data_IF_112012782081
#
_entry.id   IF_112012782081
#
_cell.length_a   1.000
_cell.length_b   1.000
_cell.length_c   1.000
_cell.angle_alpha   90.00
_cell.angle_beta   90.00
_cell.angle_gamma   90.00
#
_symmetry.space_group_name_H-M   'P 1'
#
loop_
_entity.id
_entity.type
_entity.pdbx_description
1 polymer ?
#
# COMPACT_ATOMS: atom_id res chain seq x y z
N UNK A 1 12.75 -6.70 -10.56
CA UNK A 1 12.09 -8.34 -10.34
C UNK A 1 10.90 -8.25 -9.72
N UNK A 2 10.36 -7.35 -8.58
CA UNK A 2 8.84 -7.35 -8.33
C UNK A 2 7.56 -7.17 -9.12
N UNK A 3 8.30 -6.26 -9.75
CA UNK A 3 7.43 -5.53 -10.92
C UNK A 3 7.15 -7.13 -12.02
N UNK A 4 7.66 -7.60 -11.99
CA UNK A 4 7.63 -8.95 -13.01
C UNK A 4 6.00 -9.67 -12.24
N UNK A 5 5.85 -9.42 -11.13
CA UNK A 5 4.67 -10.08 -10.36
C UNK A 5 3.60 -9.50 -10.65
N UNK A 6 3.63 -8.41 -11.09
CA UNK A 6 2.75 -7.12 -10.95
C UNK A 6 1.74 -7.49 -11.85
N UNK A 7 0.56 -8.13 -12.56
CA UNK A 7 -0.76 -8.17 -13.09
C UNK A 7 -0.73 -7.21 -14.39
N UNK A 8 -0.78 -7.58 -15.61
CA UNK A 8 -1.56 -6.23 -16.44
C UNK A 8 -2.91 -6.22 -15.98
N UNK A 9 -2.97 -5.18 -15.27
CA UNK A 9 -4.45 -4.98 -14.96
C UNK A 9 -4.85 -4.02 -15.74
N UNK A 10 -4.38 -3.61 -16.89
CA UNK A 10 -5.36 -2.89 -17.85
C UNK A 10 -6.54 -3.53 -18.34
N UNK A 11 -6.44 -4.87 -18.82
CA UNK A 11 -7.64 -5.73 -19.14
C UNK A 11 -8.63 -5.85 -17.92
N UNK A 12 -8.33 -5.96 -16.87
CA UNK A 12 -8.99 -6.64 -15.69
C UNK A 12 -10.33 -5.52 -15.49
N UNK A 13 -11.14 -6.17 -14.88
CA UNK A 13 -11.96 -5.33 -13.94
C UNK A 13 -11.44 -5.04 -12.44
N UNK A 14 -10.82 -3.70 -12.11
CA UNK A 14 -10.23 -3.45 -10.69
C UNK A 14 -11.81 -3.67 -9.87
N UNK A 15 -11.75 -4.69 -9.31
CA UNK A 15 -12.88 -4.86 -8.40
C UNK A 15 -12.23 -5.45 -7.16
N UNK A 16 -12.34 -5.18 -5.85
CA UNK A 16 -11.92 -5.38 -4.56
C UNK A 16 -11.79 -6.80 -5.00
N UNK A 17 -10.81 -7.56 -4.40
CA UNK A 17 -10.86 -8.68 -4.29
C UNK A 17 -11.19 -9.66 -3.33
N UNK A 18 -12.08 -8.79 -2.13
CA UNK A 18 -12.00 -9.43 -0.75
C UNK A 18 -11.47 -9.67 0.25
N UNK A 19 -10.18 -9.85 -0.09
CA UNK A 19 -8.36 -10.76 0.90
C UNK A 19 -8.71 -9.29 1.95
N UNK A 20 -9.60 -8.13 2.02
CA UNK A 20 -9.66 -7.69 3.20
C UNK A 20 -10.52 -6.98 3.92
N UNK A 21 -11.22 -8.43 3.88
CA UNK A 21 -12.78 -8.18 4.82
C UNK A 21 -12.74 -7.90 6.26
N UNK A 22 -11.58 -8.41 6.66
CA UNK A 22 -11.62 -8.76 8.01
C UNK A 22 -11.13 -7.52 8.45
N UNK A 23 -10.86 -6.03 7.63
CA UNK A 23 -10.37 -4.72 8.33
C UNK A 23 -11.72 -4.11 8.60
N UNK A 24 -11.64 -3.81 9.62
CA UNK A 24 -12.47 -2.55 9.96
C UNK A 24 -13.12 -1.23 8.72
N UNK A 25 -11.92 -1.16 8.03
CA UNK A 25 -12.50 0.29 7.43
C UNK A 25 -12.74 -0.60 5.82
N UNK A 26 -12.65 -2.07 5.51
CA UNK A 26 -13.42 -2.45 4.60
C UNK A 26 -14.60 -2.30 4.29
N UNK A 27 -15.46 -1.80 4.98
CA UNK A 27 -17.01 -1.57 4.37
C UNK A 27 -17.52 0.01 4.05
N UNK A 28 -16.31 0.78 4.41
CA UNK A 28 -16.26 2.22 4.07
C UNK A 28 -15.49 1.86 2.87
N UNK A 29 -14.52 1.14 2.67
CA UNK A 29 -13.97 1.31 0.88
C UNK A 29 -14.54 0.48 0.00
N UNK A 30 -15.83 -0.73 0.17
CA UNK A 30 -16.18 -1.12 -0.46
C UNK A 30 -17.71 -0.39 -0.69
N UNK A 31 -17.89 0.46 -0.18
CA UNK A 31 -19.20 1.79 -0.51
C UNK A 31 -18.23 3.19 -0.99
N UNK A 32 -17.14 3.20 -1.37
CA UNK A 32 -16.41 4.58 -1.65
C UNK A 32 -16.01 4.99 -0.90
N UNK A 33 -16.84 5.36 0.15
CA UNK A 33 -16.96 6.40 0.96
C UNK A 33 -15.87 6.79 1.53
N UNK A 34 -14.64 6.42 1.54
CA UNK A 34 -13.25 6.42 1.95
C UNK A 34 -12.66 6.64 0.88
N UNK A 35 -12.83 6.09 -0.45
CA UNK A 35 -11.85 5.95 -1.59
C UNK A 35 -12.78 6.16 -2.19
N UNK A 36 -11.93 6.57 -3.71
CA UNK A 36 -13.17 7.07 -5.24
C UNK A 36 -13.89 5.70 -5.73
N UNK A 37 -13.54 4.52 -4.66
CA UNK A 37 -14.72 3.33 -5.11
C UNK A 37 -13.71 2.31 -5.64
N UNK A 38 -14.55 1.31 -5.76
CA UNK A 38 -13.93 -0.48 -5.97
C UNK A 38 -13.22 -0.39 -7.27
N UNK A 39 -13.89 0.29 -8.23
CA UNK A 39 -14.13 -0.17 -9.98
C UNK A 39 -12.58 0.42 -10.19
N UNK A 40 -11.64 1.40 -9.34
CA UNK A 40 -10.85 2.68 -9.78
C UNK A 40 -8.85 1.92 -8.93
N UNK A 41 -9.32 0.52 -8.18
CA UNK A 41 -8.62 0.26 -6.86
C UNK A 41 -7.97 -1.98 -7.72
N UNK A 42 -7.14 -1.75 -8.10
CA UNK A 42 -7.16 -3.49 -8.10
C UNK A 42 -6.28 -3.68 -6.79
N UNK A 43 -6.52 -5.00 -6.04
CA UNK A 43 -5.76 -4.93 -4.73
C UNK A 43 -5.84 -6.33 -4.62
N UNK A 44 -4.90 -6.64 -4.43
CA UNK A 44 -4.29 -8.41 -4.70
C UNK A 44 -3.71 -8.69 -2.99
N UNK A 45 -3.87 -10.05 -1.56
CA UNK A 45 -3.15 -9.93 -1.04
C UNK A 45 -2.54 -11.14 -1.30
N UNK A 46 -0.93 -11.48 -1.40
CA UNK A 46 -0.30 -12.57 -1.81
C UNK A 46 -0.28 -13.34 -0.34
N UNK A 47 -0.61 -14.58 -0.85
CA UNK A 47 -1.52 -15.29 0.24
C UNK A 47 -1.28 -16.90 -0.44
N UNK A 48 -0.81 -17.87 0.67
CA UNK A 48 -1.06 -19.23 0.06
C UNK A 48 -1.45 -19.86 -0.58
N UNK A 49 -2.67 -19.58 -0.82
CA UNK A 49 -3.72 -19.87 -2.09
C UNK A 49 -2.87 -19.30 -3.60
N UNK A 50 -2.74 -18.17 -3.50
CA UNK A 50 -2.26 -17.50 -4.09
C UNK A 50 -0.45 -17.12 -4.81
N UNK A 51 0.23 -17.53 -4.05
CA UNK A 51 2.13 -17.48 -3.78
C UNK A 51 2.20 -18.04 -5.32
N UNK A 52 2.18 -18.83 -6.09
CA UNK A 52 2.65 -19.28 -6.80
C UNK A 52 2.70 -18.39 -7.72
N UNK A 53 1.93 -17.47 -8.42
CA UNK A 53 1.37 -16.52 -9.23
C UNK A 53 2.49 -15.13 -8.94
N UNK A 54 2.92 -14.94 -7.96
CA UNK A 54 3.78 -13.82 -7.26
C UNK A 54 5.44 -14.10 -6.95
N UNK A 55 6.08 -15.40 -7.84
CA UNK A 55 7.11 -16.10 -7.12
C UNK A 55 8.12 -14.91 -6.52
N UNK A 56 8.47 -13.50 -7.14
CA UNK A 56 9.35 -12.81 -6.51
C UNK A 56 8.86 -11.56 -5.53
N UNK A 57 7.60 -11.71 -5.32
CA UNK A 57 6.98 -11.04 -4.06
C UNK A 57 7.77 -12.45 -2.92
N UNK A 58 7.18 -13.17 -3.30
CA UNK A 58 6.91 -14.56 -2.08
C UNK A 58 8.25 -14.69 -1.51
N UNK A 59 9.82 -13.99 -2.56
CA UNK A 59 10.79 -14.19 -1.90
C UNK A 59 11.27 -12.74 -0.99
N UNK A 60 10.71 -11.67 -1.88
CA UNK A 60 10.86 -10.66 -0.90
C UNK A 60 10.47 -10.63 0.36
N UNK A 61 9.02 -11.23 0.53
CA UNK A 61 8.46 -11.57 1.69
C UNK A 61 9.15 -12.47 3.04
N UNK A 62 9.56 -13.27 2.30
CA UNK A 62 10.71 -14.52 3.35
C UNK A 62 11.97 -13.58 3.49
N UNK A 63 12.39 -13.02 2.63
CA UNK A 63 13.24 -11.48 3.20
C UNK A 63 13.17 -10.84 4.04
N UNK A 64 11.87 -9.98 4.42
CA UNK A 64 11.58 -8.72 5.03
C UNK A 64 10.79 -9.81 6.26
N UNK A 65 10.51 -11.02 6.26
CA UNK A 65 10.22 -11.79 7.57
C UNK A 65 11.39 -12.49 8.31
N UNK A 66 12.68 -12.74 7.62
CA UNK A 66 13.98 -12.80 8.09
C UNK A 66 14.17 -12.42 9.80
N UNK A 67 14.44 -13.18 10.35
CA UNK A 67 15.03 -12.57 11.96
C UNK A 67 15.59 -11.77 11.89
N UNK A 68 17.11 -11.24 10.86
CA UNK A 68 18.11 -10.29 10.97
C UNK A 68 17.25 -9.49 10.27
N UNK A 69 16.55 -9.25 9.25
CA UNK A 69 15.39 -8.18 8.78
C UNK A 69 14.74 -7.45 10.16
N UNK A 70 13.83 -8.86 10.54
CA UNK A 70 12.88 -8.08 11.40
C UNK A 70 13.54 -7.59 12.77
N UNK A 71 15.01 -7.89 13.00
CA UNK A 71 15.71 -7.56 14.22
C UNK A 71 16.03 -5.96 14.10
N UNK A 72 16.78 -5.85 12.49
CA UNK A 72 16.87 -4.67 11.84
C UNK A 72 16.02 -3.71 12.08
N UNK A 73 14.78 -3.85 11.76
CA UNK A 73 13.18 -2.71 11.25
C UNK A 73 12.96 -2.81 13.22
N UNK A 74 12.68 -3.68 13.57
CA UNK A 74 12.61 -3.63 15.65
C UNK A 74 13.57 -2.10 15.80
N UNK A 75 14.94 -2.61 15.66
CA UNK A 75 15.37 -1.45 16.27
C UNK A 75 15.61 -0.25 15.40
N UNK A 76 15.06 -0.20 14.21
CA UNK A 76 14.87 1.27 13.72
C UNK A 76 13.79 1.93 13.85
N UNK A 77 12.48 0.98 14.10
CA UNK A 77 11.35 2.06 14.90
C UNK A 77 11.20 1.91 16.01
N UNK A 78 11.92 1.34 17.26
CA UNK A 78 11.59 1.05 18.12
C UNK A 78 10.69 0.35 18.88
N UNK A 79 10.23 -0.74 18.48
CA UNK A 79 9.24 -1.47 18.28
C UNK A 79 9.69 -3.31 18.46
N UNK A 80 9.05 -3.59 19.37
CA UNK A 80 8.93 -5.47 19.29
C UNK A 80 8.18 -5.63 18.24
N UNK A 81 9.14 -6.57 17.63
CA UNK A 81 8.39 -6.80 15.98
C UNK A 81 8.18 -8.45 16.14
N UNK A 82 8.54 -8.81 17.39
CA UNK A 82 8.45 -10.51 17.64
C UNK A 82 7.09 -11.23 17.74
N UNK A 83 7.04 -11.82 17.10
CA UNK A 83 5.41 -12.75 16.76
C UNK A 83 4.51 -11.78 15.58
N UNK A 84 5.19 -10.41 15.54
CA UNK A 84 4.46 -9.73 13.86
C UNK A 84 4.72 -10.52 12.70
N UNK A 85 3.89 -10.55 11.50
CA UNK A 85 3.99 -11.02 10.30
C UNK A 85 4.11 -10.16 9.14
N UNK A 86 4.78 -10.46 8.04
CA UNK A 86 4.80 -9.39 6.85
C UNK A 86 3.40 -9.50 6.51
N UNK A 87 2.34 -8.88 5.55
CA UNK A 87 1.43 -9.07 4.65
C UNK A 87 1.77 -8.04 3.60
N UNK A 88 1.96 -8.48 2.01
CA UNK A 88 2.32 -8.09 1.21
C UNK A 88 0.97 -8.22 0.70
N UNK A 89 0.37 -6.54 -0.04
CA UNK A 89 -0.44 -6.45 -0.66
C UNK A 89 0.02 -5.75 -2.36
N UNK A 90 -0.41 -6.33 -3.40
CA UNK A 90 -0.10 -5.68 -4.69
C UNK A 90 -1.33 -4.84 -5.14
N UNK A 91 -1.32 -3.07 -5.04
CA UNK A 91 -2.05 -2.41 -5.34
C UNK A 91 -1.75 -2.06 -6.78
N UNK A 92 -2.82 -1.45 -7.27
CA UNK A 92 -2.79 -0.61 -8.98
C UNK A 92 -4.10 0.08 -8.38
N UNK A 93 -3.64 1.72 -8.45
CA UNK A 93 -4.96 2.59 -8.44
C UNK A 93 -4.89 3.50 -9.90
N UNK A 94 -6.19 3.72 -10.48
CA UNK A 94 -6.45 4.41 -11.96
C UNK A 94 -6.96 6.03 -11.50
N UNK A 95 -6.94 6.28 -12.86
CA UNK A 95 -7.28 8.01 -12.17
C UNK A 95 -8.72 7.91 -12.01
N UNK A 96 -8.69 9.23 -10.68
CA UNK A 96 -9.68 9.35 -10.22
C UNK A 96 -9.90 8.94 -8.64
N UNK A 97 -8.74 7.86 -8.28
CA UNK A 97 -8.66 7.52 -7.20
C UNK A 97 -7.96 8.44 -6.07
N UNK A 98 -8.93 8.04 -4.72
CA UNK A 98 -8.38 9.07 -3.46
C UNK A 98 -8.62 8.14 -2.59
N UNK A 99 -7.94 8.50 -1.40
CA UNK A 99 -8.23 7.98 0.11
C UNK A 99 -8.31 9.07 0.95
N UNK A 100 -9.07 8.80 1.62
CA UNK A 100 -9.85 9.73 2.88
C UNK A 100 -8.54 9.99 3.94
N UNK A 101 -8.08 11.23 4.60
CA UNK A 101 -7.06 10.94 5.33
C UNK A 101 -7.66 9.95 6.40
N UNK A 102 -6.46 9.07 7.18
CA UNK A 102 -6.44 8.34 7.91
C UNK A 102 -5.51 7.34 9.05
N UNK A 103 -5.68 7.40 10.30
CA UNK A 103 -5.18 6.29 10.70
C UNK A 103 -5.19 4.89 10.61
N UNK A 104 -3.64 4.15 10.62
CA UNK A 104 -3.74 2.89 10.17
C UNK A 104 -4.58 1.97 11.62
N UNK A 105 -4.88 1.17 11.59
CA UNK A 105 -5.74 0.26 12.54
C UNK A 105 -4.42 -0.21 13.78
N UNK A 106 -4.90 -0.44 15.07
CA UNK A 106 -3.89 -0.57 15.83
C UNK A 106 -2.98 -1.90 16.24
N UNK A 107 -3.02 -2.89 15.39
CA UNK A 107 -2.51 -4.22 14.84
C UNK A 107 -1.90 -3.95 13.78
N UNK A 108 -1.66 -3.03 13.19
CA UNK A 108 -0.11 -2.56 12.34
C UNK A 108 0.74 -1.66 12.97
N UNK A 109 1.94 -2.39 13.17
CA UNK A 109 2.84 -1.89 13.82
C UNK A 109 3.67 -0.93 12.78
N UNK A 110 3.77 -0.95 11.31
CA UNK A 110 4.15 -0.45 10.43
C UNK A 110 3.90 -0.61 9.42
N UNK A 111 3.74 0.49 8.19
CA UNK A 111 3.07 0.46 7.17
C UNK A 111 4.16 1.07 5.94
N UNK A 112 4.10 0.24 4.65
CA UNK A 112 5.11 0.92 3.72
C UNK A 112 4.23 0.61 2.60
N UNK A 113 5.35 0.86 1.92
CA UNK A 113 4.76 1.07 0.28
C UNK A 113 6.03 1.20 -0.46
N UNK A 114 6.15 0.54 -1.79
CA UNK A 114 7.18 0.76 -3.14
C UNK A 114 6.49 0.89 -3.97
N UNK A 115 6.82 1.83 -4.72
CA UNK A 115 6.55 2.08 -6.44
C UNK A 115 6.87 1.34 -7.27
N UNK A 116 6.59 0.71 -8.05
CA UNK A 116 6.90 -0.04 -8.94
C UNK A 116 6.59 -0.14 -10.46
N UNK A 117 6.12 1.19 -11.02
CA UNK A 117 5.37 1.65 -12.12
C UNK A 117 7.03 1.90 -12.62
N UNK A 118 7.08 1.83 -13.95
CA UNK A 118 8.29 2.04 -15.31
C UNK A 118 7.98 3.37 -15.56
N UNK A 119 6.85 4.17 -15.50
CA UNK A 119 6.50 5.38 -16.25
C UNK A 119 7.14 6.79 -15.46
N UNK A 120 7.25 7.48 -16.22
CA UNK A 120 7.14 9.30 -15.93
C UNK A 120 5.61 9.66 -15.33
N UNK A 121 5.40 9.63 -14.41
CA UNK A 121 4.40 9.70 -14.23
C UNK A 121 4.26 11.14 -13.06
N UNK A 122 4.12 11.86 -12.14
CA UNK A 122 3.87 12.96 -11.88
C UNK A 122 4.51 12.30 -10.80
N UNK A 123 5.58 13.08 -9.99
CA UNK A 123 5.85 12.53 -8.39
C UNK A 123 4.85 13.33 -7.73
N UNK A 124 3.66 13.99 -7.56
CA UNK A 124 2.59 14.03 -6.39
C UNK A 124 1.45 12.93 -6.55
N UNK A 125 1.64 12.06 -7.30
CA UNK A 125 1.12 10.88 -6.89
C UNK A 125 1.29 9.72 -6.27
N UNK A 126 2.08 9.91 -5.15
CA UNK A 126 2.24 9.54 -4.21
C UNK A 126 1.47 9.59 -2.69
N UNK A 127 1.92 9.35 -1.40
CA UNK A 127 1.31 9.07 -0.46
C UNK A 127 1.00 10.40 0.24
N UNK A 128 -0.02 11.08 0.70
CA UNK A 128 -0.29 12.34 1.48
C UNK A 128 -0.03 11.95 2.93
N UNK A 129 0.80 12.86 3.54
CA UNK A 129 0.98 12.69 4.88
C UNK A 129 0.38 13.92 5.40
N UNK A 130 -0.41 14.13 7.05
CA UNK A 130 -1.28 14.79 7.28
C UNK A 130 -0.95 15.22 8.79
N UNK A 131 -0.84 16.31 9.05
CA UNK A 131 -0.69 16.76 10.41
C UNK A 131 -2.17 16.23 11.60
N UNK A 132 -2.30 16.50 12.69
CA UNK A 132 -3.57 16.70 13.64
C UNK A 132 -4.49 17.42 12.86
N UNK A 133 -4.68 18.66 12.54
CA UNK A 133 -5.44 19.17 11.87
C UNK A 133 -6.19 18.98 10.72
N UNK A 134 -5.61 17.39 10.12
CA UNK A 134 -5.93 17.13 8.90
C UNK A 134 -5.62 18.12 7.74
N UNK A 135 -4.54 18.70 7.78
CA UNK A 135 -3.69 20.04 6.88
C UNK A 135 -2.66 18.61 6.15
N UNK A 136 -1.96 19.00 4.92
CA UNK A 136 -1.60 18.07 4.04
C UNK A 136 0.18 18.51 4.68
N UNK A 137 0.55 17.99 4.97
CA UNK A 137 2.52 18.46 5.21
C UNK A 137 3.49 18.26 4.43
N UNK A 138 2.61 16.92 3.55
CA UNK A 138 3.74 16.08 2.85
C UNK A 138 3.36 15.32 1.94
N UNK A 139 3.78 14.97 0.51
CA UNK A 139 3.34 13.90 -0.36
C UNK A 139 4.26 13.46 -0.53
N UNK A 140 4.86 11.97 -0.31
CA UNK A 140 6.09 10.80 -0.59
C UNK A 140 6.13 10.90 -2.20
N UNK A 141 7.29 11.49 -2.65
CA UNK A 141 7.50 11.39 -3.80
C UNK A 141 6.98 9.98 -5.05
N UNK A 142 6.13 9.70 -5.41
CA UNK A 142 5.87 8.57 -6.65
C UNK A 142 7.42 8.68 -7.78
N UNK A 143 7.99 7.73 -7.38
CA UNK A 143 9.07 7.17 -8.11
C UNK A 143 9.80 5.52 -8.31
N UNK A 144 9.62 5.05 -9.39
CA UNK A 144 9.54 3.99 -9.91
C UNK A 144 11.13 3.25 -8.93
N UNK A 145 10.91 2.18 -8.34
CA UNK A 145 12.00 1.35 -7.00
C UNK A 145 12.09 2.75 -6.09
N UNK A 146 10.89 3.52 -5.69
CA UNK A 146 11.14 4.17 -4.06
C UNK A 146 10.11 3.73 -3.58
N UNK A 147 10.42 3.84 -1.96
CA UNK A 147 9.59 3.33 -1.13
C UNK A 147 9.64 3.98 0.34
N UNK A 148 8.90 3.83 0.90
CA UNK A 148 8.75 4.59 2.10
C UNK A 148 8.47 3.37 3.50
N UNK A 149 9.04 3.66 4.54
CA UNK A 149 8.09 2.79 5.53
C UNK A 149 7.95 4.09 6.71
N UNK A 150 6.99 3.36 7.79
CA UNK A 150 6.32 4.51 9.22
C UNK A 150 6.07 3.95 9.78
N UNK A 151 5.90 4.16 10.71
CA UNK A 151 5.34 3.20 12.23
C UNK A 151 4.20 3.84 12.40
N UNK A 152 2.55 2.69 12.55
CA UNK A 152 1.32 2.66 12.57
C UNK A 152 1.22 3.50 14.22
N UNK A 153 0.42 4.66 14.02
CA UNK A 153 0.26 5.47 15.16
C UNK A 153 -1.35 6.26 15.25
N UNK A 154 -1.60 7.23 16.66
CA UNK A 154 -2.56 7.71 16.25
C UNK A 154 -2.89 8.86 15.23
N UNK A 155 -1.29 9.37 15.25
CA UNK A 155 -1.30 10.71 15.10
C UNK A 155 -0.67 10.67 12.99
N UNK A 156 -0.58 9.51 13.04
CA UNK A 156 0.05 8.79 11.71
C UNK A 156 -0.95 9.01 10.94
N UNK A 157 -1.57 10.74 10.20
CA UNK A 157 -2.53 10.30 9.59
C UNK A 157 -1.73 10.34 7.80
N UNK A 158 -2.32 9.65 7.26
CA UNK A 158 -2.11 9.44 6.03
C UNK A 158 -3.39 9.21 5.09
N UNK A 159 -3.10 9.68 3.70
CA UNK A 159 -3.99 9.61 3.07
C UNK A 159 -3.79 9.76 1.23
N UNK A 160 -4.59 9.97 0.11
CA UNK A 160 -4.47 10.59 -1.27
C UNK A 160 -5.19 11.80 -1.46
N UNK A 161 -5.00 12.60 -1.96
CA UNK A 161 -5.93 13.46 -2.78
C UNK A 161 -6.63 12.69 -4.10
N UNK A 162 -7.55 12.97 -4.39
CA UNK A 162 -7.72 12.81 -5.68
C UNK A 162 -7.31 13.82 -6.27
N UNK A 163 -6.31 12.37 -7.41
CA UNK A 163 -4.89 13.20 -8.48
C UNK A 163 -5.67 12.29 -9.91
N UNK A 164 -5.00 12.79 -10.63
CA UNK A 164 -5.38 12.43 -12.19
C UNK A 164 -3.88 11.38 -12.36
N UNK A 165 -4.04 10.32 -12.55
CA UNK A 165 -3.09 9.67 -13.73
C UNK A 165 -3.06 9.68 -14.73
N UNK A 166 -2.01 10.17 -15.53
CA UNK A 166 -1.61 10.60 -16.66
C UNK A 166 -1.90 9.33 -18.03
N UNK A 167 -0.91 8.95 -17.33
CA UNK A 167 -0.02 7.81 -18.50
C UNK A 167 -0.32 6.26 -18.22
N UNK A 168 -0.37 6.08 -16.99
CA UNK A 168 -0.41 4.52 -16.41
C UNK A 168 -1.65 4.25 -15.39
N UNK A 169 -0.95 3.90 -14.72
CA UNK A 169 -1.57 3.58 -13.19
C UNK A 169 -1.03 3.72 -12.13
N UNK A 170 -0.85 4.18 -10.65
CA UNK A 170 -0.14 4.08 -9.49
C UNK A 170 -0.41 2.29 -9.01
N UNK A 171 1.15 2.08 -9.36
CA UNK A 171 1.37 0.77 -8.41
C UNK A 171 2.71 1.08 -8.09
#
# INVERSE_FOLDING_TARGET
IIKADIPDVSKHNLNYDGTRAIDGGAAEFRKGIASGGEAIKFRCFVTKENEKKFPNLVKFINELQSKEVHEAISKMINKDLTNSYVRVEVICDREGFWLKPHCDIKEKLMSGLIFVNNTNESEDLGTDFYNEKIEKVKTVPYRHNYGYLFTSGPNTWHGMEKKKIVKERRC
#
